data_IF_211352912425
#
_entry.id   IF_211352912425
#
_cell.length_a   1.000
_cell.length_b   1.000
_cell.length_c   1.000
_cell.angle_alpha   90.00
_cell.angle_beta   90.00
_cell.angle_gamma   90.00
#
_symmetry.space_group_name_H-M   'P 1'
#
loop_
_entity.id
_entity.type
_entity.pdbx_description
1 polymer ?
#
# COMPACT_ATOMS: atom_id res chain seq x y z
N UNK A 1 -4.33 21.22 -26.71
CA UNK A 1 -3.11 21.28 -25.52
C UNK A 1 -2.31 20.02 -25.53
N UNK A 2 -1.34 20.04 -26.33
CA UNK A 2 -0.30 18.55 -26.46
C UNK A 2 -0.30 17.66 -25.59
N UNK A 3 -1.24 16.87 -25.59
CA UNK A 3 -0.94 15.75 -24.68
C UNK A 3 0.73 15.36 -25.02
N UNK A 4 1.87 15.70 -24.32
CA UNK A 4 2.59 15.24 -24.31
C UNK A 4 2.51 13.10 -24.32
N UNK A 5 1.96 12.63 -24.61
CA UNK A 5 1.72 10.82 -24.69
C UNK A 5 2.98 10.43 -24.64
N UNK A 6 3.10 9.85 -23.31
CA UNK A 6 4.50 9.12 -23.23
C UNK A 6 4.70 8.29 -24.28
N UNK A 7 5.88 7.84 -24.91
CA UNK A 7 6.10 6.96 -26.01
C UNK A 7 6.13 5.25 -25.65
N UNK A 8 4.78 4.68 -24.95
CA UNK A 8 4.34 3.52 -24.91
C UNK A 8 4.33 2.51 -25.28
N UNK A 9 4.62 2.73 -27.08
CA UNK A 9 4.56 1.64 -28.24
C UNK A 9 6.33 1.40 -27.82
N UNK A 10 6.86 1.75 -27.22
CA UNK A 10 8.31 1.26 -26.77
C UNK A 10 8.31 0.36 -26.08
N UNK A 11 7.27 0.17 -24.99
CA UNK A 11 7.76 -1.30 -23.83
C UNK A 11 6.38 -2.16 -24.43
N UNK A 12 5.58 -1.61 -24.97
CA UNK A 12 4.38 -2.79 -25.33
C UNK A 12 3.55 -2.37 -26.31
N UNK A 13 2.60 -3.31 -27.00
CA UNK A 13 1.70 -2.94 -27.89
C UNK A 13 0.01 -2.55 -27.49
N UNK A 14 -0.48 -2.04 -28.11
CA UNK A 14 -1.86 -1.57 -28.16
C UNK A 14 -3.12 -2.19 -29.52
N UNK A 15 -3.73 -2.88 -28.55
CA UNK A 15 -5.30 -2.92 -29.45
C UNK A 15 -6.15 -2.42 -30.29
N UNK A 16 -6.78 -2.78 -31.08
CA UNK A 16 -8.39 -1.74 -31.84
C UNK A 16 -8.83 -1.53 -30.96
N UNK A 17 -9.09 -1.75 -29.61
CA UNK A 17 -10.27 -1.18 -29.04
C UNK A 17 -9.02 -0.15 -28.09
N UNK A 18 -7.95 0.20 -28.10
CA UNK A 18 -6.91 1.32 -27.44
C UNK A 18 -6.48 0.69 -25.99
N UNK A 19 -6.28 -0.53 -25.80
CA UNK A 19 -5.75 -1.26 -24.33
C UNK A 19 -4.34 -1.74 -24.54
N UNK A 20 -3.96 -1.47 -23.74
CA UNK A 20 -2.43 -1.01 -23.55
C UNK A 20 -1.79 -2.64 -23.07
N UNK A 21 -0.88 -3.04 -23.49
CA UNK A 21 -0.42 -4.62 -22.72
C UNK A 21 1.10 -4.43 -22.74
N UNK A 22 2.20 -4.50 -21.78
CA UNK A 22 3.54 -4.81 -22.28
C UNK A 22 4.10 -5.87 -22.75
N UNK A 23 5.30 -5.76 -23.44
CA UNK A 23 5.52 -6.45 -24.01
C UNK A 23 6.24 -8.31 -23.45
N UNK A 24 6.61 -7.86 -22.13
CA UNK A 24 7.04 -8.52 -20.89
C UNK A 24 6.15 -9.53 -20.33
N UNK A 25 5.97 -10.48 -19.17
CA UNK A 25 5.31 -11.14 -18.81
C UNK A 25 5.67 -10.61 -16.90
N UNK A 26 4.11 -10.90 -16.21
CA UNK A 26 4.80 -10.37 -15.18
C UNK A 26 5.30 -11.57 -14.32
N UNK A 27 6.89 -11.47 -14.08
CA UNK A 27 7.65 -12.57 -13.74
C UNK A 27 6.81 -13.19 -12.04
N UNK A 28 6.92 -14.74 -11.98
CA UNK A 28 6.14 -14.80 -10.42
C UNK A 28 7.18 -14.56 -9.31
N UNK A 29 6.42 -14.00 -8.31
CA UNK A 29 6.83 -13.21 -7.12
C UNK A 29 6.34 -14.30 -5.98
N UNK A 30 7.03 -14.79 -4.96
CA UNK A 30 8.82 -15.13 -5.11
C UNK A 30 9.27 -15.65 -6.61
N UNK A 31 10.23 -15.88 -6.70
CA UNK A 31 10.69 -16.51 -8.20
C UNK A 31 10.73 -17.87 -7.10
N UNK A 32 10.75 -18.80 -7.54
CA UNK A 32 11.26 -20.14 -8.05
C UNK A 32 12.35 -20.55 -7.19
N UNK A 33 13.00 -20.05 -6.70
CA UNK A 33 14.17 -19.91 -6.18
C UNK A 33 14.35 -20.68 -4.52
N UNK A 34 13.09 -20.36 -4.04
CA UNK A 34 12.76 -20.56 -2.46
C UNK A 34 12.40 -21.94 -2.11
N UNK A 35 13.31 -22.80 -1.51
CA UNK A 35 13.81 -22.35 -0.18
C UNK A 35 15.57 -22.65 -0.61
N UNK A 36 15.47 -22.87 -1.82
CA UNK A 36 17.26 -24.04 -2.25
C UNK A 36 17.95 -22.98 -2.21
N UNK A 37 18.18 -22.20 -2.68
CA UNK A 37 19.14 -21.05 -2.55
C UNK A 37 19.24 -19.83 -2.21
N UNK A 38 19.54 -19.71 -0.79
CA UNK A 38 19.66 -18.44 -0.15
C UNK A 38 20.33 -16.80 -0.83
N UNK A 39 21.54 -17.25 -1.21
CA UNK A 39 22.11 -16.40 -1.62
C UNK A 39 21.67 -16.11 -3.20
N UNK A 40 20.97 -16.11 -4.14
CA UNK A 40 19.97 -15.66 -4.80
C UNK A 40 19.15 -14.96 -4.25
N UNK A 41 17.92 -15.61 -3.40
CA UNK A 41 17.31 -14.67 -2.61
C UNK A 41 17.32 -13.60 -2.45
N UNK A 42 19.20 -13.55 -1.52
CA UNK A 42 19.17 -11.62 -0.92
C UNK A 42 19.70 -11.24 -1.80
N UNK A 43 20.07 -11.58 -3.10
CA UNK A 43 20.53 -10.94 -4.03
C UNK A 43 19.39 -10.10 -5.17
N UNK A 44 18.13 -10.65 -5.18
CA UNK A 44 17.00 -10.35 -5.99
C UNK A 44 15.92 -9.81 -4.68
N UNK A 45 16.60 -9.92 -3.44
CA UNK A 45 15.30 -8.82 -2.23
C UNK A 45 16.27 -7.66 -2.42
N UNK A 46 17.38 -7.47 -2.49
CA UNK A 46 18.21 -5.91 -2.48
C UNK A 46 18.47 -5.40 -3.91
N UNK A 47 18.47 -6.52 -4.82
CA UNK A 47 18.85 -5.10 -6.23
C UNK A 47 17.65 -4.66 -6.82
N UNK A 48 18.13 -3.58 -7.74
CA UNK A 48 16.92 -2.56 -8.48
C UNK A 48 16.43 -2.77 -9.58
N UNK A 49 15.86 -3.26 -10.06
CA UNK A 49 14.21 -3.05 -9.61
C UNK A 49 14.31 -4.92 -9.12
N UNK A 50 14.18 -4.99 -7.95
CA UNK A 50 14.02 -5.83 -6.83
C UNK A 50 12.90 -5.81 -6.04
N UNK A 51 12.76 -6.66 -4.94
CA UNK A 51 11.43 -6.98 -3.92
C UNK A 51 11.67 -5.66 -3.01
N UNK A 52 12.92 -5.03 -2.49
CA UNK A 52 13.03 -4.12 -1.81
C UNK A 52 13.00 -3.47 -2.54
N UNK A 53 13.31 -2.57 -3.46
CA UNK A 53 13.39 -1.24 -4.10
C UNK A 53 12.68 -1.67 -5.25
N UNK A 54 12.48 0.09 -5.96
CA UNK A 54 11.92 0.81 -5.39
C UNK A 54 11.09 0.81 -3.83
N UNK A 55 9.82 0.49 -3.95
CA UNK A 55 8.51 0.77 -3.79
C UNK A 55 7.90 0.33 -2.50
N UNK A 56 8.70 -0.83 -1.52
CA UNK A 56 9.00 -1.58 -0.63
C UNK A 56 9.97 -0.66 0.74
N UNK A 57 10.96 -0.48 0.27
CA UNK A 57 11.92 0.51 0.84
C UNK A 57 10.54 1.91 1.11
N UNK A 58 10.11 2.85 0.47
CA UNK A 58 9.21 4.01 0.45
C UNK A 58 8.35 3.70 1.40
N UNK A 59 7.63 2.68 1.65
CA UNK A 59 6.62 1.96 2.90
C UNK A 59 7.35 1.67 3.74
N UNK A 60 8.49 1.29 4.25
CA UNK A 60 9.06 0.88 5.09
C UNK A 60 9.72 2.57 5.42
N UNK A 61 10.11 3.32 4.98
CA UNK A 61 10.22 4.59 5.79
C UNK A 61 9.06 5.55 5.90
N UNK A 62 8.05 5.12 5.32
CA UNK A 62 6.90 5.86 5.67
C UNK A 62 5.82 4.43 6.87
N UNK A 63 6.26 3.62 7.35
CA UNK A 63 6.32 2.74 8.78
C UNK A 63 6.75 3.18 9.72
N UNK A 64 8.47 3.17 9.36
CA UNK A 64 9.23 3.97 10.23
C UNK A 64 9.12 5.44 11.00
N UNK A 65 8.28 6.10 9.64
CA UNK A 65 8.30 7.58 10.46
C UNK A 65 6.86 7.23 11.18
N UNK A 66 5.90 6.43 10.65
CA UNK A 66 4.55 6.03 11.36
C UNK A 66 4.46 6.05 12.74
N UNK A 67 5.47 4.91 12.78
CA UNK A 67 5.32 4.07 14.03
C UNK A 67 6.62 5.33 15.21
N UNK A 68 7.56 5.81 15.06
CA UNK A 68 8.20 6.26 15.87
C UNK A 68 7.57 8.01 15.81
N UNK A 69 6.85 8.01 15.30
CA UNK A 69 6.63 9.76 15.49
C UNK A 69 5.38 10.25 15.03
N UNK A 70 4.38 9.47 14.33
CA UNK A 70 3.00 9.51 14.55
C UNK A 70 2.41 8.25 15.05
N UNK A 71 2.56 7.46 15.99
CA UNK A 71 1.85 6.72 16.93
C UNK A 71 1.93 7.39 18.25
N UNK A 72 0.79 7.45 19.31
CA UNK A 72 0.88 7.68 20.57
C UNK A 72 2.02 6.68 21.55
N UNK A 73 2.10 7.10 22.46
CA UNK A 73 3.02 6.17 23.27
C UNK A 73 2.05 5.19 23.93
N UNK A 74 2.29 4.07 24.31
CA UNK A 74 1.82 2.68 24.96
C UNK A 74 0.87 3.41 25.79
N UNK A 75 1.59 3.96 27.01
CA UNK A 75 1.17 4.75 27.94
C UNK A 75 -0.33 5.40 27.98
N UNK A 76 -0.44 6.23 27.06
CA UNK A 76 -1.38 6.83 26.20
C UNK A 76 -2.59 6.25 25.38
N UNK A 77 -2.17 5.01 24.99
CA UNK A 77 -3.03 4.13 24.48
C UNK A 77 -3.60 3.36 25.75
N UNK A 78 -2.95 2.87 26.69
CA UNK A 78 -4.32 1.97 27.73
C UNK A 78 -5.35 2.45 27.60
N UNK A 79 -6.17 3.80 28.12
CA UNK A 79 -7.80 4.51 28.01
C UNK A 79 -7.71 4.59 26.84
N UNK A 80 -9.20 4.16 26.51
CA UNK A 80 -9.52 4.98 25.03
C UNK A 80 -10.31 6.29 25.32
N UNK A 81 -9.52 7.00 24.52
CA UNK A 81 -9.67 8.75 24.69
C UNK A 81 -10.07 9.09 23.13
N UNK A 82 -11.17 9.83 22.73
CA UNK A 82 -11.20 10.47 21.49
C UNK A 82 -10.01 10.91 21.45
N UNK A 83 -9.40 11.64 21.70
CA UNK A 83 -8.05 12.67 21.40
C UNK A 83 -7.17 11.71 20.86
N UNK A 84 -6.49 10.48 21.37
CA UNK A 84 -4.91 9.64 20.33
C UNK A 84 -6.14 9.20 18.99
N UNK A 85 -7.51 8.58 19.51
CA UNK A 85 -8.54 8.27 18.52
C UNK A 85 -8.62 8.76 16.99
N UNK A 86 -9.08 9.98 17.45
CA UNK A 86 -9.30 10.96 16.13
C UNK A 86 -7.81 11.45 15.45
N UNK A 87 -6.49 11.30 16.26
CA UNK A 87 -5.35 11.76 15.90
C UNK A 87 -4.96 10.40 14.79
N UNK A 88 -5.30 9.48 15.45
CA UNK A 88 -4.69 7.84 14.44
C UNK A 88 -5.73 8.19 13.49
N UNK A 89 -6.86 8.60 13.36
CA UNK A 89 -7.79 8.36 12.43
C UNK A 89 -6.84 9.91 10.94
N UNK A 90 -7.02 10.95 11.68
CA UNK A 90 -6.79 12.27 10.91
C UNK A 90 -5.33 11.70 9.87
N UNK A 91 -4.44 10.77 10.86
CA UNK A 91 -3.16 10.62 10.56
C UNK A 91 -3.20 9.66 9.27
N UNK A 92 -4.45 8.37 9.51
CA UNK A 92 -4.43 7.64 8.33
C UNK A 92 -4.83 8.49 7.10
N UNK A 93 -5.91 9.39 7.37
CA UNK A 93 -6.36 10.50 6.51
C UNK A 93 -5.41 10.80 5.24
N UNK A 94 -4.67 11.82 6.33
CA UNK A 94 -3.56 12.52 5.79
C UNK A 94 -2.56 11.44 4.63
N UNK A 95 -2.37 10.71 5.38
CA UNK A 95 -1.17 9.34 4.66
C UNK A 95 -1.77 9.25 3.51
N UNK A 96 -2.99 8.62 2.97
CA UNK A 96 -3.54 8.43 2.21
C UNK A 96 -4.22 9.36 1.23
N UNK A 97 -4.61 10.14 1.65
CA UNK A 97 -4.79 11.75 0.69
C UNK A 97 -3.50 11.85 0.09
N UNK A 98 -2.29 12.25 0.88
CA UNK A 98 -0.96 12.28 0.28
C UNK A 98 -0.70 11.54 -0.55
N UNK A 99 -0.40 10.38 -0.16
CA UNK A 99 -0.49 9.06 -1.21
C UNK A 99 -0.68 8.81 -2.21
N UNK A 100 -2.17 8.48 -2.30
CA UNK A 100 -3.27 8.48 -3.30
C UNK A 100 -3.59 9.30 -4.28
N UNK A 101 -3.40 10.71 -3.24
CA UNK A 101 -3.60 12.20 -4.38
C UNK A 101 -2.67 12.24 -5.07
N UNK A 102 -1.47 12.38 -4.64
CA UNK A 102 -0.09 12.60 -5.52
C UNK A 102 -0.05 11.80 -6.42
N UNK A 103 -0.22 10.50 -6.59
CA UNK A 103 -0.40 9.45 -7.94
C UNK A 103 -1.34 9.99 -8.67
N UNK A 104 -2.82 10.38 -7.92
CA UNK A 104 -4.06 10.64 -9.05
C UNK A 104 -3.68 12.29 -9.98
N UNK A 105 -3.00 12.93 -9.62
CA UNK A 105 -2.80 13.96 -9.72
C UNK A 105 -1.58 13.20 -10.85
N UNK A 106 -0.93 12.74 -10.70
CA UNK A 106 0.74 12.74 -11.57
C UNK A 106 -0.13 11.29 -12.58
N UNK A 107 -1.16 10.99 -12.39
CA UNK A 107 -1.02 9.81 -13.57
C UNK A 107 -2.66 10.27 -14.27
N UNK A 108 -3.35 11.74 -13.85
CA UNK A 108 -4.08 11.70 -14.37
C UNK A 108 -3.57 12.88 -15.40
N UNK A 109 -2.16 13.73 -15.05
CA UNK A 109 -1.56 13.97 -16.38
C UNK A 109 -0.48 13.48 -17.25
N UNK A 110 -0.90 11.85 -17.03
CA UNK A 110 -0.63 11.07 -17.87
C UNK A 110 -1.17 10.59 -19.42
N UNK A 111 -2.53 10.96 -18.99
CA UNK A 111 -3.50 10.77 -20.14
C UNK A 111 -3.79 9.33 -20.06
N UNK A 112 -3.73 8.49 -21.40
CA UNK A 112 -3.73 7.30 -21.88
C UNK A 112 -2.95 6.41 -21.96
N UNK A 113 -1.65 6.82 -21.66
CA UNK A 113 -0.15 6.26 -21.73
C UNK A 113 0.06 5.25 -21.04
N UNK A 114 0.23 4.03 -20.97
CA UNK A 114 0.31 3.28 -20.18
C UNK A 114 -0.82 2.23 -19.41
N UNK A 115 -1.86 2.86 -20.13
CA UNK A 115 -3.52 2.45 -19.12
C UNK A 115 -4.00 0.98 -19.75
N UNK A 116 -3.56 -0.21 -19.31
CA UNK A 116 -3.99 -1.01 -19.69
C UNK A 116 -6.00 -1.13 -20.26
N UNK A 117 -6.49 -0.12 -19.46
CA UNK A 117 -7.72 0.40 -20.24
C UNK A 117 -8.19 1.83 -20.23
N UNK A 118 -8.19 2.32 -21.72
CA UNK A 118 -8.05 3.73 -21.96
C UNK A 118 -9.18 4.37 -21.52
N UNK A 119 -10.51 3.74 -21.04
CA UNK A 119 -11.66 4.25 -20.36
C UNK A 119 -11.64 5.33 -19.22
N UNK A 120 -12.16 6.39 -19.25
CA UNK A 120 -11.80 7.47 -18.08
C UNK A 120 -12.98 6.90 -17.21
N UNK A 121 -12.80 7.74 -15.91
CA UNK A 121 -13.71 7.10 -14.76
C UNK A 121 -15.22 8.01 -14.83
N UNK A 122 -15.85 6.72 -14.48
CA UNK A 122 -17.27 7.29 -15.18
C UNK A 122 -17.73 8.50 -14.71
N UNK A 123 -18.67 9.36 -15.27
CA UNK A 123 -19.38 10.75 -14.31
C UNK A 123 -20.65 10.21 -15.45
N UNK A 124 -21.61 10.60 -14.59
CA UNK A 124 -22.86 10.84 -14.87
C UNK A 124 -23.92 9.28 -14.95
N UNK A 125 -23.20 8.12 -14.12
CA UNK A 125 -23.87 6.78 -14.17
C UNK A 125 -24.21 6.35 -12.54
N UNK A 126 -25.99 5.95 -13.22
CA UNK A 126 -26.34 5.96 -11.52
C UNK A 126 -26.05 4.54 -10.64
N UNK A 127 -24.91 4.02 -10.93
CA UNK A 127 -24.73 2.98 -10.64
C UNK A 127 -23.79 3.14 -9.65
N UNK A 128 -23.29 4.91 -9.48
CA UNK A 128 -22.49 5.28 -8.20
C UNK A 128 -23.17 5.95 -7.40
N UNK A 129 -23.08 6.00 -5.97
CA UNK A 129 -23.83 7.15 -5.23
C UNK A 129 -23.82 8.10 -5.47
N UNK A 130 -23.56 8.80 -5.61
CA UNK A 130 -22.94 10.37 -6.47
C UNK A 130 -22.95 10.61 -7.61
N UNK A 131 -23.22 10.03 -8.32
CA UNK A 131 -23.35 9.28 -9.73
C UNK A 131 -21.71 9.89 -10.73
N UNK A 132 -20.89 9.63 -9.21
CA UNK A 132 -19.65 10.01 -9.91
C UNK A 132 -18.58 8.75 -9.16
N UNK A 133 -17.93 7.80 -10.37
CA UNK A 133 -16.93 7.19 -9.59
C UNK A 133 -15.87 7.53 -8.94
N UNK A 134 -15.17 8.52 -9.00
CA UNK A 134 -14.17 9.30 -8.17
C UNK A 134 -14.68 10.14 -6.80
N UNK A 135 -15.60 10.43 -7.21
CA UNK A 135 -16.69 10.81 -5.82
C UNK A 135 -17.55 9.61 -5.00
N UNK A 136 -18.04 8.50 -5.44
CA UNK A 136 -17.87 7.22 -4.58
C UNK A 136 -17.11 6.66 -3.98
N UNK A 137 -15.18 6.76 -4.73
CA UNK A 137 -13.93 6.35 -4.36
C UNK A 137 -14.13 6.82 -3.28
N UNK A 138 -13.48 8.56 -3.13
CA UNK A 138 -13.52 9.04 -1.85
C UNK A 138 -14.23 9.21 -0.50
N UNK A 139 -15.81 9.06 -0.89
CA UNK A 139 -16.73 8.92 0.18
C UNK A 139 -16.82 7.53 0.64
N UNK A 140 -16.40 6.14 0.32
CA UNK A 140 -16.15 4.88 0.54
C UNK A 140 -14.68 4.77 1.21
N UNK A 141 -13.52 5.67 0.57
CA UNK A 141 -11.94 5.75 1.53
C UNK A 141 -12.01 6.24 2.66
N UNK A 142 -12.77 7.87 2.58
CA UNK A 142 -12.40 8.44 4.08
C UNK A 142 -13.89 8.03 5.21
N UNK A 143 -14.97 7.82 4.24
CA UNK A 143 -16.31 6.91 6.06
C UNK A 143 -15.96 5.87 5.69
N UNK A 144 -15.51 4.98 5.36
CA UNK A 144 -15.11 3.18 5.61
C UNK A 144 -14.14 2.81 6.03
N UNK A 145 -13.29 2.80 4.58
CA UNK A 145 -12.20 2.23 4.78
C UNK A 145 -10.89 2.86 5.91
N UNK A 146 -10.95 3.76 5.71
CA UNK A 146 -10.08 5.02 6.96
C UNK A 146 -10.65 4.78 8.12
N UNK A 147 -11.83 4.59 8.29
CA UNK A 147 -12.58 4.49 9.83
C UNK A 147 -12.02 2.95 10.53
N UNK A 148 -12.00 1.76 9.53
CA UNK A 148 -12.52 0.94 9.66
C UNK A 148 -10.75 0.44 10.08
N UNK A 149 -9.86 0.69 8.83
CA UNK A 149 -7.89 0.40 9.31
C UNK A 149 -8.00 1.41 10.91
N UNK A 150 -8.67 2.20 10.93
CA UNK A 150 -8.38 3.28 12.29
C UNK A 150 -8.72 2.29 13.69
N UNK A 151 -9.64 1.68 13.63
CA UNK A 151 -10.75 0.99 14.62
C UNK A 151 -9.43 0.03 14.99
N UNK A 152 -8.94 -1.03 13.64
CA UNK A 152 -8.24 -2.28 14.02
C UNK A 152 -6.97 -1.83 14.71
N UNK A 153 -6.19 -0.53 14.29
CA UNK A 153 -4.99 0.16 15.10
C UNK A 153 -5.70 0.41 16.95
N UNK A 154 -6.64 0.84 16.44
CA UNK A 154 -7.14 1.81 18.03
C UNK A 154 -6.98 -0.50 18.98
N UNK A 155 -8.08 -0.63 18.60
CA UNK A 155 -8.12 -2.01 19.28
C UNK A 155 -6.62 -3.00 19.94
N UNK A 156 -6.11 -2.73 18.56
CA UNK A 156 -4.89 -4.02 18.87
C UNK A 156 -3.98 -3.05 19.61
N UNK A 157 -3.73 -1.72 19.52
CA UNK A 157 -2.77 -0.85 20.06
C UNK A 157 -3.12 -0.68 21.84
N UNK A 158 -4.38 -0.67 21.80
CA UNK A 158 -4.94 -0.73 23.11
C UNK A 158 -4.95 -2.05 23.95
N UNK A 159 -5.25 -2.85 23.28
CA UNK A 159 -4.81 -4.44 23.34
C UNK A 159 -3.27 -4.54 23.81
N UNK A 160 -2.44 -3.89 23.06
CA UNK A 160 -0.53 -4.21 23.65
C UNK A 160 -0.82 -3.24 25.01
N UNK A 161 -0.99 -2.26 24.75
CA UNK A 161 -0.76 -1.51 26.03
C UNK A 161 -1.39 -2.08 27.61
N UNK A 162 -2.51 -2.62 27.58
CA UNK A 162 -3.97 -3.49 28.44
C UNK A 162 -2.73 -4.82 28.36
N UNK A 163 -1.48 -5.53 27.82
CA UNK A 163 -1.34 -6.63 28.02
C UNK A 163 -2.41 -7.78 27.72
N UNK A 164 -3.05 -7.23 26.82
CA UNK A 164 -4.17 -8.56 26.36
C UNK A 164 -3.73 -9.18 25.47
N UNK A 165 -3.16 -9.15 24.62
CA UNK A 165 -2.38 -9.67 23.54
C UNK A 165 -0.82 -9.26 23.56
N UNK A 166 0.42 -10.16 23.13
CA UNK A 166 1.47 -10.26 23.46
C UNK A 166 2.12 -9.38 22.38
N UNK A 167 2.47 -8.08 23.06
CA UNK A 167 3.21 -7.04 22.24
C UNK A 167 5.28 -7.33 21.93
N UNK A 168 5.90 -7.33 21.13
CA UNK A 168 7.32 -7.75 21.22
C UNK A 168 7.86 -6.17 21.41
N UNK A 169 8.71 -5.67 22.24
CA UNK A 169 9.82 -4.64 22.26
C UNK A 169 10.65 -4.51 21.31
N UNK A 170 11.05 -3.36 20.73
CA UNK A 170 12.19 -3.22 19.88
C UNK A 170 13.26 -3.10 21.02
N UNK A 171 13.37 -2.94 22.13
CA UNK A 171 14.27 -2.41 22.98
C UNK A 171 14.89 -3.92 22.96
N UNK A 172 14.04 -4.94 23.53
CA UNK A 172 14.46 -6.23 24.30
C UNK A 172 14.80 -7.21 22.75
N UNK A 173 14.14 -7.40 22.07
CA UNK A 173 14.19 -7.97 20.83
C UNK A 173 14.09 -7.23 19.46
N UNK A 174 15.59 -6.38 19.19
CA UNK A 174 15.77 -5.38 18.19
C UNK A 174 15.95 -6.62 17.10
N UNK A 175 16.92 -7.73 17.10
CA UNK A 175 17.12 -8.56 15.78
C UNK A 175 15.84 -9.13 15.29
N UNK A 176 15.55 -9.69 16.54
CA UNK A 176 13.90 -10.46 15.91
C UNK A 176 12.95 -9.34 15.42
N UNK A 177 12.74 -8.51 15.62
CA UNK A 177 12.23 -7.47 15.39
C UNK A 177 12.22 -6.83 13.65
N UNK A 178 13.78 -7.06 13.38
CA UNK A 178 14.28 -6.74 12.36
C UNK A 178 14.11 -7.98 11.17
N UNK A 179 14.03 -8.96 11.79
CA UNK A 179 13.92 -10.48 11.17
C UNK A 179 12.55 -10.00 10.22
N UNK A 180 12.14 -10.20 11.19
CA UNK A 180 10.62 -10.27 11.08
C UNK A 180 10.22 -9.19 9.60
N UNK A 181 10.59 -7.82 10.42
CA UNK A 181 10.38 -7.01 9.81
C UNK A 181 10.44 -7.25 8.42
N UNK A 182 11.57 -7.54 8.04
CA UNK A 182 12.24 -8.23 6.19
C UNK A 182 11.66 -9.31 6.01
N UNK A 183 10.71 -9.98 6.38
CA UNK A 183 9.87 -11.01 6.52
C UNK A 183 8.19 -11.02 5.82
N UNK A 184 8.01 -9.25 6.66
CA UNK A 184 6.58 -9.04 5.67
C UNK A 184 6.52 -9.06 4.81
N UNK A 185 6.94 -8.65 3.70
CA UNK A 185 6.73 -8.99 2.25
C UNK A 185 6.68 -10.69 1.61
N UNK A 186 7.30 -11.34 2.13
CA UNK A 186 7.00 -12.65 2.13
C UNK A 186 5.78 -13.16 2.37
N UNK A 187 5.41 -13.10 3.83
CA UNK A 187 4.55 -13.11 4.74
C UNK A 187 2.99 -12.44 4.16
N UNK A 188 3.09 -11.30 3.17
CA UNK A 188 1.87 -10.99 2.86
C UNK A 188 1.82 -11.01 1.60
N UNK A 189 2.84 -12.13 0.53
CA UNK A 189 2.37 -12.47 -0.82
C UNK A 189 2.11 -13.62 -0.89
N UNK A 190 2.71 -14.62 0.63
CA UNK A 190 2.20 -16.18 0.60
C UNK A 190 0.53 -15.58 1.46
N UNK A 191 0.41 -14.99 1.87
CA UNK A 191 -0.81 -15.04 2.47
C UNK A 191 -1.88 -14.67 1.51
N UNK A 192 -1.85 -13.75 0.41
CA UNK A 192 -2.32 -13.42 -0.68
C UNK A 192 -2.51 -14.49 -1.92
N UNK A 193 -1.50 -15.00 -2.24
CA UNK A 193 -1.89 -16.64 -2.60
C UNK A 193 -2.26 -17.81 -2.21
N UNK A 194 -2.18 -17.70 -0.84
CA UNK A 194 -3.56 -18.46 -0.12
C UNK A 194 -4.87 -18.11 -0.53
N UNK A 195 -4.76 -16.73 -0.07
CA UNK A 195 -6.43 -16.72 -0.05
C UNK A 195 -6.61 -16.29 -1.28
N UNK A 196 -6.14 -15.91 -2.27
CA UNK A 196 -7.27 -15.60 -4.07
C UNK A 196 -6.85 -16.76 -4.97
N UNK A 197 -6.19 -17.78 -4.69
CA UNK A 197 -6.05 -19.26 -5.11
C UNK A 197 -7.45 -20.36 -5.10
#
# INVERSE_FOLDING_TARGET
>A
MDEKNLNDEQFGTRDKRGHWKPFGSIPINPPYVIPFKPIKLFKYYFKYPGMMFPWTFIFILITIATYFFLTPSLETMKTLEISWIAFILFRNAVILLVWTGFFHLRLKNQGTSFKYNPRPLETNNPTFLFNNQTKDNLFYTFCSAIPLWTAYEVITFWAFANQIIPYVSWEMYPIYCCILFFLVPFIRDAHFYVTHR
#
